data_IF_526124505141
#
_entry.id   IF_526124505141
#
_cell.length_a   1.000
_cell.length_b   1.000
_cell.length_c   1.000
_cell.angle_alpha   90.00
_cell.angle_beta   90.00
_cell.angle_gamma   90.00
#
_symmetry.space_group_name_H-M   'P 1'
#
loop_
_entity.id
_entity.type
_entity.pdbx_description
1 polymer ?
#
# COMPACT_ATOMS: atom_id res chain seq x y z
N UNK A 1 17.90 14.69 -1.61
CA UNK A 1 16.40 14.26 -2.42
C UNK A 1 16.37 12.95 -1.64
N UNK A 2 14.94 13.10 -1.21
CA UNK A 2 15.04 11.55 -0.37
C UNK A 2 14.19 10.72 -1.19
N UNK A 3 14.55 9.94 -1.66
CA UNK A 3 13.88 8.51 -2.92
C UNK A 3 13.10 7.90 -2.09
N UNK A 4 11.55 7.94 -2.22
CA UNK A 4 10.22 7.40 -1.50
C UNK A 4 10.35 6.03 -2.34
N UNK A 5 11.03 5.67 -3.56
CA UNK A 5 10.53 4.39 -4.01
C UNK A 5 11.80 3.32 -3.68
N UNK A 6 10.86 2.28 -3.08
CA UNK A 6 11.65 1.27 -1.87
C UNK A 6 10.63 0.24 -2.30
N UNK A 7 10.44 -1.16 -2.86
CA UNK A 7 9.69 -2.03 -2.73
C UNK A 7 8.19 -2.37 -3.25
N UNK A 8 8.19 -1.27 -3.98
CA UNK A 8 7.00 -1.73 -5.16
C UNK A 8 6.60 -2.99 -5.91
N UNK A 9 5.57 -3.64 -5.72
CA UNK A 9 5.14 -4.96 -6.47
C UNK A 9 4.41 -4.55 -8.00
N UNK A 10 4.80 -5.40 -8.98
CA UNK A 10 4.17 -4.59 -10.50
C UNK A 10 4.12 -6.40 -11.38
N UNK A 11 2.52 -5.67 -11.15
CA UNK A 11 1.61 -7.54 -12.07
C UNK A 11 1.37 -6.86 -13.08
N UNK A 12 1.39 -8.12 -14.40
CA UNK A 12 0.88 -7.93 -15.26
C UNK A 12 1.06 -6.87 -16.11
N UNK A 13 2.43 -6.90 -16.86
CA UNK A 13 2.85 -5.97 -17.60
C UNK A 13 3.36 -4.70 -16.80
N UNK A 14 3.10 -4.20 -15.48
CA UNK A 14 3.44 -3.30 -15.10
C UNK A 14 4.81 -2.69 -15.10
N UNK A 15 5.42 -1.85 -14.69
CA UNK A 15 7.45 -1.89 -14.73
C UNK A 15 7.22 -0.67 -13.79
N UNK A 16 8.54 -1.46 -12.83
CA UNK A 16 9.03 -0.46 -11.68
C UNK A 16 9.96 0.73 -12.23
N UNK A 17 9.53 2.25 -11.72
CA UNK A 17 10.60 3.34 -12.05
C UNK A 17 12.05 2.92 -12.36
N UNK A 18 12.80 3.51 -13.04
CA UNK A 18 13.97 2.81 -13.19
C UNK A 18 15.26 3.41 -12.53
N UNK A 19 15.29 3.62 -11.66
CA UNK A 19 16.11 4.36 -10.42
C UNK A 19 15.62 3.38 -9.29
N UNK A 20 14.24 2.40 -8.92
CA UNK A 20 13.30 1.92 -7.98
C UNK A 20 15.03 0.77 -7.42
N UNK A 21 14.99 1.02 -5.87
CA UNK A 21 16.22 -0.23 -5.49
C UNK A 21 16.50 -1.22 -5.42
N UNK A 22 14.23 -1.39 -5.53
CA UNK A 22 14.14 -3.29 -5.28
C UNK A 22 12.43 -3.46 -5.28
N UNK A 23 12.63 -3.23 -7.11
CA UNK A 23 11.23 -3.64 -7.43
C UNK A 23 10.65 -4.89 -7.32
N UNK A 24 9.64 -6.10 -7.40
CA UNK A 24 9.14 -6.66 -7.23
C UNK A 24 8.14 -7.19 -8.52
N UNK A 25 8.98 -7.49 -9.42
CA UNK A 25 7.84 -7.50 -10.43
C UNK A 25 7.77 -8.91 -10.98
N UNK A 26 6.65 -9.09 -11.25
CA UNK A 26 5.84 -10.20 -11.84
C UNK A 26 5.09 -9.90 -12.84
N UNK A 27 5.18 -9.83 -14.30
CA UNK A 27 4.88 -9.16 -15.44
C UNK A 27 3.53 -10.66 -16.01
N UNK A 28 3.64 -12.07 -15.78
CA UNK A 28 2.99 -13.15 -16.33
C UNK A 28 1.85 -13.44 -15.27
N UNK A 29 1.66 -12.49 -13.78
CA UNK A 29 0.64 -13.02 -12.47
C UNK A 29 -0.37 -12.09 -12.96
N UNK A 30 -1.23 -12.22 -13.55
CA UNK A 30 -2.70 -11.56 -13.28
C UNK A 30 -3.49 -10.86 -12.07
N UNK A 31 -3.48 -10.63 -11.18
CA UNK A 31 -4.28 -10.36 -9.95
C UNK A 31 -5.64 -10.81 -10.21
N UNK A 32 -6.34 -10.18 -11.40
CA UNK A 32 -8.01 -10.52 -11.73
C UNK A 32 -8.64 -9.64 -10.83
N UNK A 33 -8.19 -7.91 -10.80
CA UNK A 33 -8.56 -6.94 -9.67
C UNK A 33 -9.97 -7.09 -10.48
N UNK A 34 -11.43 -6.84 -9.71
CA UNK A 34 -12.04 -6.96 -9.74
C UNK A 34 -13.03 -6.01 -8.67
N UNK A 35 -13.98 -4.96 -8.96
CA UNK A 35 -15.12 -4.43 -8.00
C UNK A 35 -16.34 -4.90 -7.96
N UNK A 36 -16.66 -5.83 -7.06
CA UNK A 36 -17.97 -6.23 -7.16
C UNK A 36 -19.25 -5.79 -6.52
N UNK A 37 -19.85 -5.29 -6.84
CA UNK A 37 -21.70 -5.09 -5.91
C UNK A 37 -22.12 -5.80 -5.52
N UNK A 38 -22.73 -6.20 -4.78
CA UNK A 38 -23.93 -7.06 -3.61
C UNK A 38 -24.21 -7.24 -2.94
N UNK A 39 -25.99 -6.53 -2.95
CA UNK A 39 -26.73 -6.72 -1.85
C UNK A 39 -26.74 -5.14 -0.90
N UNK A 40 -25.77 -3.97 -1.49
CA UNK A 40 -25.51 -2.99 -1.35
C UNK A 40 -24.65 -2.46 -0.59
N UNK A 41 -23.75 -3.93 -0.78
CA UNK A 41 -22.18 -3.89 -0.08
C UNK A 41 -20.88 -3.82 -1.45
N UNK A 42 -20.41 -3.50 -1.35
CA UNK A 42 -19.14 -3.16 -2.53
C UNK A 42 -17.55 -4.40 -1.57
N UNK A 43 -17.22 -4.97 -2.79
CA UNK A 43 -16.32 -5.94 -3.04
C UNK A 43 -15.09 -5.64 -4.09
N UNK A 44 -13.58 -5.83 -3.26
CA UNK A 44 -12.57 -5.26 -4.47
C UNK A 44 -12.10 -7.32 -4.18
N UNK A 45 -12.40 -7.84 -5.30
CA UNK A 45 -11.90 -8.90 -5.31
C UNK A 45 -10.19 -9.46 -5.76
N UNK A 46 -9.19 -9.73 -5.51
CA UNK A 46 -8.00 -9.77 -6.00
C UNK A 46 -7.13 -10.96 -5.65
N UNK A 47 -6.32 -11.20 -6.47
CA UNK A 47 -5.47 -12.04 -6.00
C UNK A 47 -3.70 -11.88 -5.90
N UNK A 48 -3.07 -11.27 -4.98
CA UNK A 48 -1.89 -10.84 -5.15
C UNK A 48 -0.53 -12.22 -5.24
N UNK A 49 -0.98 -13.45 -4.31
CA UNK A 49 -0.49 -14.97 -4.07
C UNK A 49 0.97 -14.26 -3.13
N UNK A 50 1.81 -15.08 -2.87
CA UNK A 50 2.48 -14.22 -1.83
C UNK A 50 3.74 -13.18 -2.35
N UNK A 51 3.33 -11.98 -1.19
CA UNK A 51 4.25 -11.06 -1.23
C UNK A 51 5.42 -11.06 -0.60
N UNK A 52 6.83 -11.01 -1.19
CA UNK A 52 7.69 -11.33 -0.25
C UNK A 52 7.39 -10.09 0.61
N UNK A 53 7.72 -10.93 2.08
CA UNK A 53 7.55 -9.75 3.11
C UNK A 53 8.74 -9.25 3.95
N UNK A 54 8.02 -8.01 4.62
CA UNK A 54 9.00 -7.56 5.34
C UNK A 54 10.42 -7.28 5.28
N UNK A 55 11.23 -7.32 4.95
CA UNK A 55 12.39 -7.63 4.41
C UNK A 55 12.80 -6.15 4.50
N UNK A 56 12.09 -5.36 3.92
CA UNK A 56 13.02 -4.14 2.98
C UNK A 56 11.29 -2.74 3.24
N UNK A 57 9.87 -3.45 3.74
CA UNK A 57 8.79 -2.64 3.68
C UNK A 57 9.31 -1.46 5.54
N UNK A 58 9.00 -0.73 5.36
CA UNK A 58 9.10 0.44 6.50
C UNK A 58 7.54 0.95 6.36
N UNK A 59 7.29 0.97 7.99
CA UNK A 59 6.13 1.80 8.47
C UNK A 59 5.91 3.26 7.66
N UNK A 60 5.23 3.89 7.25
CA UNK A 60 5.62 5.58 6.56
C UNK A 60 5.29 6.72 7.97
N UNK A 61 6.27 7.14 7.93
CA UNK A 61 6.16 8.18 9.05
C UNK A 61 6.66 10.07 8.00
N UNK A 62 5.85 10.72 9.26
CA UNK A 62 6.24 12.18 8.94
C UNK A 62 7.87 12.24 8.60
N UNK A 63 8.54 11.49 9.49
CA UNK A 63 10.04 11.75 9.32
C UNK A 63 10.17 10.41 8.02
N UNK A 64 10.07 9.86 7.91
CA UNK A 64 10.05 9.03 6.31
C UNK A 64 9.57 9.86 5.60
N UNK A 65 8.19 10.36 5.23
CA UNK A 65 8.53 11.25 4.10
C UNK A 65 9.02 12.99 3.91
N UNK A 66 9.44 13.21 5.06
CA UNK A 66 10.18 14.73 5.12
C UNK A 66 9.31 15.71 5.12
N UNK A 67 9.42 16.51 4.35
CA UNK A 67 8.50 18.03 3.99
C UNK A 67 8.87 18.01 2.35
N UNK A 68 7.31 18.41 1.81
CA UNK A 68 6.82 18.53 0.50
C UNK A 68 7.66 19.56 -0.24
N UNK A 69 8.30 19.12 -1.39
CA UNK A 69 9.29 19.99 -2.13
C UNK A 69 8.84 21.44 -2.05
N UNK A 70 6.91 21.71 -2.59
CA UNK A 70 6.86 23.25 -3.14
C UNK A 70 6.47 24.16 -2.22
N UNK A 71 5.24 23.26 -1.02
CA UNK A 71 5.15 24.05 0.17
C UNK A 71 6.32 24.16 1.61
N UNK A 72 7.01 23.02 1.38
CA UNK A 72 8.35 23.04 2.81
C UNK A 72 7.50 22.43 3.97
N UNK A 73 6.22 21.76 3.43
CA UNK A 73 5.66 21.56 4.79
C UNK A 73 5.41 20.20 5.14
N UNK A 74 5.35 19.48 5.98
CA UNK A 74 5.78 18.28 6.73
C UNK A 74 4.37 17.44 6.47
N UNK A 75 3.85 15.91 6.66
CA UNK A 75 2.80 15.26 6.09
C UNK A 75 2.59 15.01 7.86
N UNK A 76 1.24 15.71 7.84
CA UNK A 76 0.58 15.58 9.57
C UNK A 76 -0.74 15.38 9.54
N UNK A 77 -1.25 15.01 10.86
CA UNK A 77 -2.46 14.85 10.83
C UNK A 77 -2.93 15.93 11.08
N UNK A 78 -4.52 16.36 10.66
CA UNK A 78 -5.35 17.37 10.49
C UNK A 78 -5.23 18.21 12.10
N UNK A 79 -4.71 17.58 13.62
CA UNK A 79 -4.28 18.43 14.46
C UNK A 79 -2.92 18.91 14.43
N UNK A 80 -2.14 18.49 13.71
CA UNK A 80 -0.65 19.23 13.45
C UNK A 80 0.25 17.50 14.01
N UNK A 81 -0.50 16.78 14.88
CA UNK A 81 0.54 15.60 15.02
C UNK A 81 0.99 14.63 13.79
N UNK A 82 2.53 14.10 14.32
CA UNK A 82 3.02 13.95 13.18
C UNK A 82 2.10 12.01 12.74
N UNK A 83 1.83 12.30 11.30
CA UNK A 83 1.51 11.46 10.81
C UNK A 83 2.34 9.57 10.77
N UNK A 84 1.88 8.79 11.20
CA UNK A 84 2.09 7.34 11.43
C UNK A 84 1.36 6.75 10.26
N UNK A 85 1.39 5.72 9.41
CA UNK A 85 0.45 5.03 8.74
C UNK A 85 0.47 3.59 9.07
N UNK A 86 0.19 3.20 9.88
CA UNK A 86 -0.43 2.04 11.39
C UNK A 86 -1.38 1.27 11.16
N UNK A 87 -2.40 2.03 10.03
CA UNK A 87 -3.72 1.28 9.73
C UNK A 87 -4.03 1.14 8.14
N UNK A 88 -4.10 0.36 8.09
CA UNK A 88 -4.37 -0.28 6.48
C UNK A 88 -5.98 0.31 6.01
N UNK A 89 -6.74 -0.30 4.84
CA UNK A 89 -7.93 0.69 4.49
C UNK A 89 -9.29 0.50 5.20
N UNK A 90 -9.02 -0.62 5.83
CA UNK A 90 -10.48 -1.03 6.51
C UNK A 90 -10.19 -0.88 7.69
N UNK A 91 -8.80 -0.30 8.55
CA UNK A 91 -8.80 0.18 10.07
C UNK A 91 -7.82 -0.71 10.55
N UNK A 92 -7.47 -2.39 9.84
CA UNK A 92 -6.82 -2.81 10.26
C UNK A 92 -5.62 -2.45 10.76
N UNK A 93 -4.47 -3.15 11.86
CA UNK A 93 -2.87 -2.69 12.18
C UNK A 93 -2.50 -2.92 11.65
N UNK A 94 -1.36 -2.68 10.74
CA UNK A 94 -0.06 -3.19 10.46
C UNK A 94 1.02 -3.46 11.52
N UNK A 95 0.85 -4.78 11.15
CA UNK A 95 2.33 -5.81 12.04
C UNK A 95 3.44 -5.22 11.34
N UNK A 96 4.46 -4.41 12.11
CA UNK A 96 5.88 -4.02 11.46
C UNK A 96 6.30 -5.28 10.99
N UNK A 97 6.46 -6.53 11.74
CA UNK A 97 7.49 -7.38 11.87
C UNK A 97 6.80 -7.87 10.42
N UNK A 98 5.53 -7.68 9.67
CA UNK A 98 5.00 -8.20 8.37
C UNK A 98 4.43 -7.47 7.56
N UNK A 99 5.31 -6.02 7.41
CA UNK A 99 4.47 -5.49 6.23
C UNK A 99 4.59 -5.87 4.84
N UNK A 100 3.35 -6.18 4.78
CA UNK A 100 3.02 -6.05 3.00
C UNK A 100 3.09 -4.57 2.27
N UNK A 101 3.24 -4.41 0.87
CA UNK A 101 3.17 -3.08 -0.22
C UNK A 101 1.73 -3.55 0.18
N UNK A 102 0.62 -1.99 -0.74
CA UNK A 102 -0.11 -1.56 -0.90
C UNK A 102 -1.52 -1.60 0.31
N UNK A 103 -2.43 -1.65 -0.62
CA UNK A 103 -3.94 -0.51 0.95
C UNK A 103 -4.10 -1.24 1.98
N UNK A 104 -3.73 -2.62 2.08
CA UNK A 104 -4.52 -3.99 2.93
C UNK A 104 -3.43 -4.51 3.55
N UNK A 105 -3.53 -4.79 4.54
CA UNK A 105 -2.28 -5.16 6.02
C UNK A 105 -2.50 -7.38 5.33
N UNK A 106 -2.37 -7.15 4.24
CA UNK A 106 -2.20 -8.84 3.35
C UNK A 106 -3.27 -9.30 3.16
N UNK A 107 -3.75 -8.84 2.00
CA UNK A 107 -4.93 -9.17 1.34
C UNK A 107 -5.18 -10.57 0.75
N UNK A 108 -3.88 -11.18 0.86
CA UNK A 108 -3.80 -12.70 0.30
C UNK A 108 -4.35 -13.00 -1.37
N UNK A 109 -5.31 -13.75 -1.10
CA UNK A 109 -6.29 -14.48 -2.18
C UNK A 109 -7.78 -14.16 -1.93
N UNK A 110 -8.48 -13.26 -2.37
CA UNK A 110 -9.75 -13.26 -2.24
C UNK A 110 -11.03 -11.78 -2.24
N UNK A 111 -11.81 -11.93 -1.70
CA UNK A 111 -12.92 -10.40 -1.80
C UNK A 111 -12.47 -10.10 -0.20
N UNK A 112 -12.24 -8.66 -0.75
CA UNK A 112 -12.28 -8.11 0.49
C UNK A 112 -13.50 -6.81 0.64
N UNK A 113 -14.35 -6.70 1.75
CA UNK A 113 -15.41 -5.51 1.83
C UNK A 113 -14.59 -4.21 1.71
N UNK A 114 -15.21 -3.47 1.47
CA UNK A 114 -15.00 -2.10 1.54
C UNK A 114 -15.73 -1.65 2.21
N UNK A 115 -15.36 -0.40 3.03
CA UNK A 115 -15.82 0.40 3.61
C UNK A 115 -17.41 1.21 2.91
N UNK A 116 -18.38 1.07 3.01
CA UNK A 116 -19.47 2.00 2.44
C UNK A 116 -18.90 3.85 3.00
N UNK A 117 -19.05 4.40 1.85
CA UNK A 117 -18.38 5.79 2.81
C UNK A 117 -19.60 6.47 2.73
N UNK A 118 -19.93 7.09 3.90
CA UNK A 118 -20.90 8.09 4.26
C UNK A 118 -20.41 9.52 3.94
#
# INVERSE_FOLDING_TARGET
MSQFFRYGPYYHGAQPYAKEVKPVVRPDHDPGIQLVQKDGETYLCLQMGELPGAADATVVTTELLGKAQVSGLPYENPDGSPLKIDLDYVGNPRDEAKLVPGPFAGPGAGAIRLPSRR
#
